data_IF_291610171706
#
_entry.id   IF_291610171706
#
_cell.length_a   1.000
_cell.length_b   1.000
_cell.length_c   1.000
_cell.angle_alpha   90.00
_cell.angle_beta   90.00
_cell.angle_gamma   90.00
#
_symmetry.space_group_name_H-M   'P 1'
#
loop_
_entity.id
_entity.type
_entity.pdbx_description
1 polymer ?
#
# COMPACT_ATOMS: atom_id res chain seq x y z
N UNK A 1 -24.52 -30.68 -0.50
CA UNK A 1 -24.37 -29.13 -0.09
C UNK A 1 -25.27 -28.08 1.27
N UNK A 2 -25.09 -28.77 1.83
CA UNK A 2 -25.93 -28.02 3.15
C UNK A 2 -24.43 -28.74 4.92
N UNK A 3 -23.44 -28.49 4.42
CA UNK A 3 -22.36 -28.73 5.62
C UNK A 3 -22.36 -27.74 6.37
N UNK A 4 -23.07 -26.77 7.24
CA UNK A 4 -22.64 -26.05 7.97
C UNK A 4 -21.42 -25.02 7.76
N UNK A 5 -22.10 -23.77 7.49
CA UNK A 5 -21.23 -22.39 7.95
C UNK A 5 -21.53 -22.55 9.36
N UNK A 6 -21.39 -23.15 10.02
CA UNK A 6 -20.84 -22.69 11.55
C UNK A 6 -20.23 -21.47 11.48
N UNK A 7 -19.98 -20.88 10.95
CA UNK A 7 -19.45 -19.34 10.99
C UNK A 7 -20.22 -18.77 11.84
N UNK A 8 -19.57 -18.71 13.34
CA UNK A 8 -19.88 -18.28 14.65
C UNK A 8 -19.71 -16.78 14.09
N UNK A 9 -20.23 -15.81 13.86
CA UNK A 9 -21.05 -14.60 13.15
C UNK A 9 -20.45 -13.48 14.26
N UNK A 10 -19.34 -13.22 14.22
CA UNK A 10 -18.93 -12.38 14.88
C UNK A 10 -19.84 -11.05 15.14
N UNK A 11 -20.52 -11.19 16.11
CA UNK A 11 -21.65 -9.76 16.19
C UNK A 11 -20.93 -8.66 16.02
N UNK A 12 -21.47 -7.71 15.45
CA UNK A 12 -20.70 -6.26 14.35
C UNK A 12 -20.33 -5.55 15.60
N UNK A 13 -20.63 -5.50 16.35
CA UNK A 13 -19.75 -4.55 17.43
C UNK A 13 -18.18 -5.10 17.81
N UNK A 14 -17.96 -6.53 17.69
CA UNK A 14 -16.88 -7.05 18.06
C UNK A 14 -16.04 -7.27 16.96
N UNK A 15 -16.69 -6.98 15.76
CA UNK A 15 -16.27 -7.02 14.75
C UNK A 15 -15.77 -5.63 14.68
N UNK A 16 -16.20 -4.55 14.64
CA UNK A 16 -15.94 -2.99 14.72
C UNK A 16 -14.76 -2.62 15.91
N UNK A 17 -15.10 -3.55 16.89
CA UNK A 17 -13.69 -3.60 17.78
C UNK A 17 -12.63 -3.73 17.26
N UNK A 18 -12.43 -5.41 16.88
CA UNK A 18 -11.28 -5.95 16.61
C UNK A 18 -11.11 -4.88 15.34
N UNK A 19 -11.39 -4.25 14.16
CA UNK A 19 -11.28 -3.62 13.50
C UNK A 19 -10.40 -2.24 13.51
N UNK A 20 -10.85 -1.32 14.42
CA UNK A 20 -10.10 -0.35 14.87
C UNK A 20 -8.98 -0.59 15.77
N UNK A 21 -8.84 -1.58 16.62
CA UNK A 21 -7.63 -2.09 17.48
C UNK A 21 -6.84 -2.74 16.35
N UNK A 22 -7.18 -3.51 15.39
CA UNK A 22 -5.72 -3.74 14.49
C UNK A 22 -5.48 -3.11 13.61
N UNK A 23 -6.80 -1.83 12.88
CA UNK A 23 -6.06 -0.40 12.57
C UNK A 23 -4.98 0.77 12.98
N UNK A 24 -5.53 0.73 14.55
CA UNK A 24 -4.47 1.35 15.27
C UNK A 24 -3.26 1.10 15.50
N UNK A 25 -3.44 -0.49 16.03
CA UNK A 25 -2.01 -1.42 15.98
C UNK A 25 -1.12 -1.09 14.25
N UNK A 26 -1.43 -1.58 14.30
CA UNK A 26 -1.24 -1.45 12.59
C UNK A 26 -0.30 0.18 12.12
N UNK A 27 -1.00 0.93 12.34
CA UNK A 27 -0.46 2.23 12.20
C UNK A 27 0.08 2.79 13.09
N UNK A 28 0.26 2.21 14.81
CA UNK A 28 1.46 2.49 15.24
C UNK A 28 2.81 2.02 15.31
N UNK A 29 2.54 0.76 15.43
CA UNK A 29 4.00 0.09 14.88
C UNK A 29 4.37 0.24 13.32
N UNK A 30 3.61 1.44 12.37
CA UNK A 30 4.57 1.25 11.08
C UNK A 30 5.19 2.48 11.20
N UNK A 31 4.34 3.53 12.38
CA UNK A 31 5.35 4.75 12.80
C UNK A 31 6.22 4.27 13.85
N UNK A 32 6.33 3.22 14.87
CA UNK A 32 7.44 2.84 15.14
C UNK A 32 8.45 2.55 14.72
N UNK A 33 8.37 1.62 13.74
CA UNK A 33 9.10 0.94 12.60
C UNK A 33 10.36 1.72 11.74
N UNK A 34 8.83 3.04 11.35
CA UNK A 34 9.65 4.00 10.53
C UNK A 34 10.67 4.90 11.37
N UNK A 35 10.28 4.98 12.50
CA UNK A 35 10.92 6.09 13.94
C UNK A 35 12.13 5.34 14.03
N UNK A 36 12.59 4.43 14.01
CA UNK A 36 14.05 3.30 14.43
C UNK A 36 14.80 2.89 13.46
N UNK A 37 13.94 3.07 11.79
CA UNK A 37 14.74 3.18 10.59
C UNK A 37 15.47 4.31 10.70
N UNK A 38 14.88 5.45 10.67
CA UNK A 38 15.49 7.18 10.32
C UNK A 38 16.58 7.16 11.73
N UNK A 39 15.99 7.07 12.74
CA UNK A 39 17.36 6.83 14.08
C UNK A 39 18.58 6.06 13.36
N UNK A 40 18.21 5.01 12.97
CA UNK A 40 19.03 4.27 12.56
C UNK A 40 20.24 4.94 11.65
N UNK A 41 19.09 4.89 10.93
CA UNK A 41 19.91 5.90 9.84
C UNK A 41 20.80 6.96 9.60
N UNK A 42 20.23 8.00 10.67
CA UNK A 42 20.82 9.32 10.96
C UNK A 42 22.64 8.90 11.63
N UNK A 43 22.23 7.83 12.65
CA UNK A 43 23.36 6.80 13.42
C UNK A 43 24.48 6.59 12.25
N UNK A 44 23.97 6.07 10.79
CA UNK A 44 25.20 6.06 10.01
C UNK A 44 25.38 7.52 8.50
N UNK A 45 25.06 8.78 9.30
CA UNK A 45 25.24 9.85 8.84
C UNK A 45 24.59 9.74 7.45
N UNK A 46 23.34 9.13 7.21
CA UNK A 46 22.38 9.59 5.76
C UNK A 46 22.06 10.67 6.19
N UNK A 47 21.82 11.48 4.86
CA UNK A 47 21.32 13.06 4.99
C UNK A 47 19.31 12.57 4.44
N UNK A 48 18.98 13.75 5.33
CA UNK A 48 17.39 13.66 5.77
C UNK A 48 16.70 13.82 3.92
N UNK A 49 17.23 14.09 3.20
CA UNK A 49 16.58 13.89 1.67
C UNK A 49 16.84 12.58 1.54
N UNK A 50 18.05 11.78 1.56
CA UNK A 50 17.81 10.42 1.41
C UNK A 50 16.67 9.37 1.69
N UNK A 51 16.81 9.84 3.93
CA UNK A 51 15.61 9.41 4.25
C UNK A 51 14.14 9.74 4.10
N UNK A 52 14.23 10.67 3.43
CA UNK A 52 12.83 11.28 2.94
C UNK A 52 12.34 10.77 2.02
N UNK A 53 13.24 10.40 0.76
CA UNK A 53 13.41 9.67 0.24
C UNK A 53 12.65 8.36 -0.09
N UNK A 54 13.35 7.54 1.04
CA UNK A 54 13.53 5.91 0.55
C UNK A 54 12.66 5.74 2.42
N UNK A 55 13.18 5.73 3.48
CA UNK A 55 12.31 5.23 4.82
C UNK A 55 10.94 5.69 4.65
N UNK A 56 10.92 7.20 4.71
CA UNK A 56 9.78 8.06 5.08
C UNK A 56 8.24 7.25 3.55
N UNK A 57 9.09 7.40 2.47
CA UNK A 57 8.06 6.77 1.56
C UNK A 57 7.69 6.00 1.13
N UNK A 58 8.78 4.42 1.92
CA UNK A 58 8.29 3.14 1.79
C UNK A 58 7.47 3.36 3.25
N UNK A 59 7.68 3.82 3.97
CA UNK A 59 7.35 3.87 5.60
C UNK A 59 5.39 4.06 5.67
N UNK A 60 4.87 5.10 4.42
CA UNK A 60 3.61 5.29 4.75
C UNK A 60 2.54 4.30 3.82
N UNK A 61 3.59 3.65 3.23
CA UNK A 61 2.47 2.54 2.81
C UNK A 61 2.74 1.01 3.16
N UNK A 62 3.27 0.70 4.05
CA UNK A 62 3.50 -0.06 5.32
C UNK A 62 2.37 -0.45 6.08
N UNK A 63 1.63 0.29 6.16
CA UNK A 63 0.20 -0.60 6.92
C UNK A 63 -0.85 -1.34 5.50
N UNK A 64 -0.66 -0.73 4.76
CA UNK A 64 -1.21 -1.16 3.03
C UNK A 64 -0.44 -2.56 2.35
N UNK A 65 0.48 -2.40 2.82
CA UNK A 65 2.02 -3.87 2.12
C UNK A 65 1.01 -4.83 3.28
N UNK A 66 1.15 -4.51 4.35
CA UNK A 66 0.68 -5.14 5.95
C UNK A 66 -0.48 -6.29 5.45
N UNK A 67 -1.66 -5.43 5.61
CA UNK A 67 -2.98 -6.19 5.13
C UNK A 67 -3.38 -6.64 4.16
N UNK A 68 -2.51 -6.12 3.00
CA UNK A 68 -2.44 -6.82 1.39
C UNK A 68 -2.10 -8.22 1.55
N UNK A 69 -0.88 -8.14 2.27
CA UNK A 69 0.28 -9.44 2.72
C UNK A 69 -1.36 -10.59 2.93
N UNK A 70 -1.21 -9.99 4.30
CA UNK A 70 -2.29 -10.70 4.98
C UNK A 70 -3.54 -11.27 4.14
N UNK A 71 -3.72 -10.40 4.00
CA UNK A 71 -5.23 -10.57 2.78
C UNK A 71 -5.16 -11.77 2.12
N UNK A 72 -3.75 -11.54 1.13
CA UNK A 72 -3.21 -12.48 0.01
C UNK A 72 -2.95 -13.80 1.09
N UNK A 73 -2.20 -14.17 1.92
CA UNK A 73 -2.20 -15.03 2.19
C UNK A 73 -3.63 -15.82 2.95
N UNK A 74 -4.41 -15.47 2.71
CA UNK A 74 -5.60 -15.76 3.32
C UNK A 74 -6.80 -16.02 2.30
N UNK A 75 -5.78 -16.26 1.01
CA UNK A 75 -6.86 -16.36 -0.11
C UNK A 75 -7.84 -15.53 -0.58
N UNK A 76 -8.01 -14.21 0.05
CA UNK A 76 -9.07 -13.29 -0.09
C UNK A 76 -8.05 -11.83 -1.30
N UNK A 77 -7.81 -12.56 -2.26
CA UNK A 77 -7.07 -11.96 -3.53
C UNK A 77 -8.13 -10.48 -3.62
N UNK A 78 -9.17 -10.38 -3.53
CA UNK A 78 -9.80 -9.44 -4.06
C UNK A 78 -10.03 -7.97 -2.93
N UNK A 79 -9.45 -8.74 -1.54
CA UNK A 79 -9.58 -7.70 -0.58
C UNK A 79 -8.22 -7.21 -0.79
N UNK A 80 -7.33 -8.06 -1.25
CA UNK A 80 -6.01 -7.52 -1.11
C UNK A 80 -5.44 -6.81 -2.89
N UNK A 81 -6.50 -6.69 -3.80
CA UNK A 81 -6.28 -5.83 -5.08
C UNK A 81 -7.12 -4.63 -4.44
N UNK A 82 -8.13 -4.47 -3.70
CA UNK A 82 -9.13 -3.61 -3.69
C UNK A 82 -8.13 -2.40 -2.79
N UNK A 83 -7.37 -3.09 -1.74
CA UNK A 83 -6.68 -2.50 -0.87
C UNK A 83 -5.76 -1.67 -1.69
N UNK A 84 -4.94 -2.23 -2.45
CA UNK A 84 -3.82 -1.43 -3.55
C UNK A 84 -4.60 -0.54 -4.09
N UNK A 85 -5.67 -1.06 -5.08
CA UNK A 85 -6.31 -0.29 -6.25
C UNK A 85 -6.75 1.31 -5.37
N UNK A 86 -7.67 0.90 -4.26
CA UNK A 86 -7.99 2.06 -3.26
C UNK A 86 -7.61 2.89 -2.76
N UNK A 87 -6.13 2.36 -2.19
CA UNK A 87 -4.93 3.22 -1.48
C UNK A 87 -4.54 4.58 -2.79
N UNK A 88 -4.21 3.90 -4.13
CA UNK A 88 -3.17 4.64 -4.72
C UNK A 88 -4.47 5.16 -5.34
N UNK A 89 -6.04 4.79 -5.62
CA UNK A 89 -6.97 6.24 -6.31
C UNK A 89 -7.01 7.09 -5.12
N UNK A 90 -7.06 6.89 -4.04
CA UNK A 90 -7.24 7.62 -3.10
C UNK A 90 -6.11 8.77 -2.51
N UNK A 91 -4.60 8.44 -2.83
CA UNK A 91 -3.60 9.21 -2.82
C UNK A 91 -3.67 10.08 -3.85
N UNK A 92 -3.90 9.73 -4.97
CA UNK A 92 -3.43 10.04 -6.49
C UNK A 92 -4.77 11.47 -6.33
N UNK A 93 -6.21 11.11 -5.59
CA UNK A 93 -6.97 12.03 -6.50
C UNK A 93 -7.28 12.50 -4.74
N UNK A 94 -7.36 12.08 -3.75
CA UNK A 94 -7.60 13.00 -1.91
C UNK A 94 -6.84 13.46 -1.94
N UNK A 95 -5.29 12.97 -1.76
CA UNK A 95 -4.58 13.30 -1.08
C UNK A 95 -3.66 14.63 -2.07
N UNK A 96 -2.73 14.09 -3.00
CA UNK A 96 -2.67 15.02 -4.23
C UNK A 96 -3.75 15.57 -4.94
N UNK A 97 -5.17 16.04 -5.11
CA UNK A 97 -5.93 16.43 -5.51
C UNK A 97 -5.76 17.70 -4.56
N UNK A 98 -6.57 17.37 -3.25
CA UNK A 98 -6.53 18.35 -2.76
C UNK A 98 -5.19 19.14 -1.98
N UNK A 99 -4.37 18.77 -2.08
CA UNK A 99 -3.23 19.49 -2.01
C UNK A 99 -3.25 20.70 -3.21
N UNK A 100 -2.94 20.07 -4.03
CA UNK A 100 -3.16 20.92 -5.73
C UNK A 100 -4.40 21.73 -5.85
N UNK A 101 -5.27 21.56 -5.14
CA UNK A 101 -6.41 22.51 -4.77
C UNK A 101 -6.18 23.49 -3.95
N UNK A 102 -5.54 23.47 -2.90
CA UNK A 102 -5.24 24.20 -2.05
C UNK A 102 -4.07 25.15 -2.36
N UNK A 103 -2.94 24.54 -2.75
CA UNK A 103 -1.62 24.96 -3.47
C UNK A 103 -1.07 24.46 -5.08
N UNK A 104 -1.62 25.06 -6.07
CA UNK A 104 -1.02 24.71 -7.16
C UNK A 104 -0.06 24.16 -7.32
N UNK A 105 0.77 22.56 -7.69
CA UNK A 105 1.86 22.30 -7.37
C UNK A 105 2.54 22.97 -9.13
N UNK A 106 3.72 23.72 -9.13
CA UNK A 106 4.34 23.92 -10.36
C UNK A 106 5.07 22.80 -10.98
N UNK A 107 4.81 22.19 -11.94
CA UNK A 107 5.36 20.84 -12.34
C UNK A 107 6.45 20.84 -13.43
N UNK A 108 7.67 20.64 -13.13
CA UNK A 108 9.17 20.67 -13.84
C UNK A 108 8.73 19.73 -15.12
N UNK A 109 9.67 20.01 -16.24
CA UNK A 109 9.44 19.13 -17.28
C UNK A 109 10.13 18.37 -17.03
N UNK A 110 10.77 17.81 -15.97
CA UNK A 110 11.71 16.45 -15.14
C UNK A 110 10.67 15.54 -15.51
N UNK A 111 9.06 15.97 -14.72
CA UNK A 111 8.03 14.74 -14.22
C UNK A 111 7.51 14.24 -15.36
N UNK A 112 7.41 14.76 -16.78
CA UNK A 112 6.76 14.09 -17.65
C UNK A 112 8.11 13.37 -18.80
N UNK A 113 9.63 13.87 -18.54
CA UNK A 113 10.31 13.08 -19.49
C UNK A 113 10.99 11.89 -18.35
N UNK A 114 11.08 12.22 -17.09
CA UNK A 114 11.66 11.00 -16.36
C UNK A 114 10.52 10.34 -15.11
N UNK A 115 9.67 10.74 -14.69
CA UNK A 115 8.84 10.29 -13.87
C UNK A 115 7.67 9.30 -14.50
N UNK A 116 7.34 10.21 -15.31
CA UNK A 116 6.04 9.09 -15.87
C UNK A 116 6.61 8.65 -17.05
N UNK A 117 7.60 8.62 -17.93
CA UNK A 117 8.23 7.02 -18.89
C UNK A 117 8.49 6.10 -17.43
N UNK A 118 9.11 6.51 -16.61
CA UNK A 118 10.10 5.57 -15.84
C UNK A 118 8.72 4.58 -14.82
N UNK A 119 7.22 5.55 -14.56
CA UNK A 119 6.10 4.75 -14.15
C UNK A 119 5.57 4.18 -15.08
N UNK A 120 5.71 4.36 -16.58
CA UNK A 120 4.91 3.71 -17.84
C UNK A 120 5.20 2.59 -18.27
N UNK A 121 6.78 2.71 -17.86
CA UNK A 121 7.77 1.40 -18.22
C UNK A 121 7.39 0.42 -17.16
N UNK A 122 7.46 1.21 -16.03
CA UNK A 122 7.22 -0.17 -14.90
C UNK A 122 5.57 -0.91 -15.06
N UNK A 123 4.96 0.26 -15.23
CA UNK A 123 3.58 -0.64 -15.57
C UNK A 123 3.37 -1.76 -16.38
N UNK A 124 4.03 -0.94 -17.72
CA UNK A 124 3.92 -1.95 -19.18
C UNK A 124 4.82 -3.66 -18.32
N UNK A 125 5.80 -3.36 -17.73
CA UNK A 125 6.27 -4.30 -16.43
C UNK A 125 5.70 -5.34 -15.58
N UNK A 126 5.13 -4.75 -15.53
CA UNK A 126 4.32 -5.75 -14.39
C UNK A 126 2.67 -6.34 -15.66
N UNK A 127 2.17 -5.32 -15.94
CA UNK A 127 1.28 -5.99 -16.76
C UNK A 127 1.57 -7.26 -17.94
N UNK A 128 2.89 -7.41 -18.20
CA UNK A 128 3.68 -8.35 -19.13
C UNK A 128 3.44 -9.58 -18.20
N UNK A 129 4.25 -9.62 -16.80
CA UNK A 129 4.97 -10.03 -16.07
C UNK A 129 3.08 -10.93 -15.51
N UNK A 130 1.81 -10.14 -15.21
CA UNK A 130 1.00 -10.49 -14.85
C UNK A 130 0.07 -11.17 -15.97
N UNK A 131 0.21 -10.69 -16.87
CA UNK A 131 -1.00 -11.30 -18.00
C UNK A 131 -0.62 -12.37 -18.14
N UNK A 132 0.31 -13.36 -18.19
CA UNK A 132 0.40 -14.78 -18.26
C UNK A 132 0.13 -15.57 -19.17
N UNK A 133 1.39 -15.10 -20.42
CA UNK A 133 1.26 -15.51 -21.47
C UNK A 133 1.43 -16.79 -21.64
N UNK A 134 1.15 -17.74 -20.87
CA UNK A 134 1.27 -19.09 -20.03
C UNK A 134 -0.24 -19.73 -19.67
N UNK A 135 -1.08 -19.45 -20.11
CA UNK A 135 -2.32 -19.98 -19.97
C UNK A 135 -2.94 -20.29 -18.63
N UNK A 136 -4.22 -20.51 -18.08
CA UNK A 136 -4.79 -20.16 -16.65
C UNK A 136 -3.77 -21.21 -15.99
N UNK A 137 -3.11 -20.77 -14.81
CA UNK A 137 -2.11 -21.72 -14.19
C UNK A 137 -3.18 -22.77 -13.63
N UNK A 138 -3.39 -23.76 -13.29
CA UNK A 138 -3.90 -24.77 -13.04
C UNK A 138 -3.83 -24.87 -11.15
N UNK A 139 -4.38 -24.20 -10.59
CA UNK A 139 -4.74 -23.92 -8.86
C UNK A 139 -4.95 -25.28 -8.63
N UNK A 140 -4.33 -26.41 -8.74
CA UNK A 140 -4.90 -27.71 -7.85
C UNK A 140 -5.21 -27.68 -6.38
#
# INVERSE_FOLDING_TARGET
MEQELDVRAMPIRRAVFWLVVGLALLIVSSRVLVWGAVEIAHGFGVSDLIIGLTVVAVGTSLPELASSIIAARKGEHDIALGNILGSNLFNTLAVVGIAGTIHPLAVGPEVFNRDMLVMAALTLSLFVIGYGFRGPGRIN
#
